data_IF_886161238340
#
_entry.id   IF_886161238340
#
_cell.length_a   1.000
_cell.length_b   1.000
_cell.length_c   1.000
_cell.angle_alpha   90.00
_cell.angle_beta   90.00
_cell.angle_gamma   90.00
#
_symmetry.space_group_name_H-M   'P 1'
#
loop_
_entity.id
_entity.type
_entity.pdbx_description
1 polymer ?
#
# COMPACT_ATOMS: atom_id res chain seq x y z
N UNK A 1 -10.11 67.39 -61.19
CA UNK A 1 -10.67 66.32 -59.95
C UNK A 1 -9.76 65.17 -60.49
N UNK A 2 -9.02 64.84 -59.54
CA UNK A 2 -8.54 63.64 -58.40
C UNK A 2 -8.74 63.28 -57.85
N UNK A 3 -9.96 62.22 -57.74
CA UNK A 3 -10.35 61.16 -56.74
C UNK A 3 -8.79 60.11 -56.48
N UNK A 4 -8.61 60.17 -54.72
CA UNK A 4 -7.88 59.63 -54.74
C UNK A 4 -8.50 58.05 -54.10
N UNK A 5 -8.79 57.23 -54.34
CA UNK A 5 -9.50 55.98 -53.33
C UNK A 5 -8.10 55.18 -52.54
N UNK A 6 -8.12 55.23 -50.74
CA UNK A 6 -7.84 54.84 -50.01
C UNK A 6 -7.73 53.81 -49.63
N UNK A 7 -7.67 52.20 -50.28
CA UNK A 7 -7.84 51.11 -50.20
C UNK A 7 -7.22 50.69 -48.70
N UNK A 8 -7.85 50.33 -47.55
CA UNK A 8 -7.99 49.73 -46.10
C UNK A 8 -7.50 48.45 -46.59
N UNK A 9 -6.31 48.07 -46.15
CA UNK A 9 -6.80 46.56 -46.18
C UNK A 9 -6.49 45.88 -44.57
N UNK A 10 -7.64 45.15 -44.56
CA UNK A 10 -8.01 44.37 -43.25
C UNK A 10 -7.01 43.47 -43.43
N UNK A 11 -5.63 43.36 -42.64
CA UNK A 11 -4.90 42.27 -41.95
C UNK A 11 -6.08 41.30 -41.32
N UNK A 12 -6.23 40.08 -41.19
CA UNK A 12 -7.18 39.36 -40.35
C UNK A 12 -5.95 38.28 -40.21
N UNK A 13 -5.69 38.64 -38.78
CA UNK A 13 -4.87 38.05 -37.91
C UNK A 13 -5.40 36.16 -37.73
N UNK A 14 -4.65 35.32 -38.67
CA UNK A 14 -5.07 33.92 -38.08
C UNK A 14 -4.01 33.51 -36.64
N UNK A 15 -5.35 33.43 -35.08
CA UNK A 15 -4.60 33.44 -34.34
C UNK A 15 -4.49 31.19 -34.07
N UNK A 16 -3.56 31.18 -34.82
CA UNK A 16 -2.92 29.52 -34.22
C UNK A 16 -2.70 29.28 -33.06
N UNK A 17 -4.27 28.38 -32.97
CA UNK A 17 -3.79 27.74 -31.66
C UNK A 17 -3.40 25.93 -31.61
N UNK A 18 -2.43 26.29 -31.33
CA UNK A 18 -1.35 24.94 -30.75
C UNK A 18 -2.09 24.30 -30.32
N UNK A 19 -2.01 23.09 -30.43
CA UNK A 19 -2.78 22.05 -29.71
C UNK A 19 -1.91 21.72 -28.37
N UNK A 20 -2.86 21.80 -27.27
CA UNK A 20 -2.16 22.06 -26.01
C UNK A 20 -1.87 20.73 -25.81
N UNK A 21 -0.39 20.27 -25.46
CA UNK A 21 -0.02 19.05 -25.18
C UNK A 21 -0.73 18.54 -24.22
N UNK A 22 -1.27 16.99 -24.10
CA UNK A 22 -2.08 16.76 -22.68
C UNK A 22 -0.54 16.71 -21.75
N UNK A 23 -0.43 17.34 -20.79
CA UNK A 23 -0.24 17.19 -19.57
C UNK A 23 -0.32 15.80 -19.01
N UNK A 24 1.03 14.91 -19.29
CA UNK A 24 1.59 13.60 -18.31
C UNK A 24 1.46 14.05 -16.72
N UNK A 25 1.31 12.75 -15.75
CA UNK A 25 1.14 12.80 -14.50
C UNK A 25 1.82 11.35 -14.95
N UNK A 26 3.00 11.17 -14.03
CA UNK A 26 3.82 9.80 -14.05
C UNK A 26 3.82 9.15 -12.46
N UNK A 27 3.04 8.17 -12.29
CA UNK A 27 2.26 7.46 -10.81
C UNK A 27 3.00 6.35 -10.66
N UNK A 28 4.25 6.44 -9.41
CA UNK A 28 4.22 4.98 -9.15
C UNK A 28 3.74 4.15 -8.42
N UNK A 29 3.66 3.17 -8.74
CA UNK A 29 2.30 2.22 -8.42
C UNK A 29 2.51 0.42 -8.16
N UNK A 30 2.36 0.36 -7.01
CA UNK A 30 2.56 -1.29 -7.08
C UNK A 30 2.04 -2.18 -8.10
N UNK A 31 2.54 -3.18 -8.14
CA UNK A 31 1.54 -4.17 -9.38
C UNK A 31 0.60 -4.68 -9.54
N UNK A 32 0.33 -5.77 -10.59
CA UNK A 32 -1.22 -6.65 -10.62
C UNK A 32 -2.18 -5.52 -10.07
N UNK A 33 -2.66 -6.60 -9.64
CA UNK A 33 -4.54 -6.00 -9.16
C UNK A 33 -4.56 -4.70 -8.43
N UNK A 34 -3.27 -4.17 -7.78
CA UNK A 34 -3.29 -2.97 -7.23
C UNK A 34 -2.74 -2.05 -8.77
N UNK A 35 -2.14 -2.11 -9.57
CA UNK A 35 -2.45 -1.47 -10.55
C UNK A 35 -3.70 -1.04 -11.32
N UNK A 36 -4.13 -2.24 -11.75
CA UNK A 36 -5.75 -2.17 -12.00
C UNK A 36 -6.51 -1.72 -11.22
N UNK A 37 -6.82 -1.26 -10.44
CA UNK A 37 -7.57 -0.86 -9.24
C UNK A 37 -7.29 0.49 -9.27
N UNK A 38 -5.78 0.99 -9.47
CA UNK A 38 -5.69 2.34 -9.30
C UNK A 38 -6.09 2.88 -10.89
N UNK A 39 -6.24 2.39 -11.69
CA UNK A 39 -6.52 2.51 -13.35
C UNK A 39 -8.06 2.66 -13.32
N UNK A 40 -8.91 1.83 -12.58
CA UNK A 40 -10.18 2.08 -12.64
C UNK A 40 -10.77 3.00 -11.60
N UNK A 41 -9.89 3.35 -10.31
CA UNK A 41 -10.70 4.12 -9.17
C UNK A 41 -10.57 5.44 -9.15
N UNK A 42 -8.81 5.96 -9.81
CA UNK A 42 -8.64 7.26 -9.42
C UNK A 42 -7.68 7.57 -10.82
N UNK A 43 -7.30 6.62 -12.19
CA UNK A 43 -7.07 7.47 -13.17
C UNK A 43 -7.91 7.60 -14.24
N UNK A 44 -9.02 7.16 -14.47
CA UNK A 44 -10.30 7.46 -15.06
C UNK A 44 -10.91 8.54 -14.81
N UNK A 45 -11.20 8.27 -12.95
CA UNK A 45 -11.62 10.28 -12.80
C UNK A 45 -10.43 11.31 -12.72
N UNK A 46 -9.75 11.20 -12.25
CA UNK A 46 -8.51 11.95 -12.54
C UNK A 46 -8.28 12.80 -14.03
N UNK A 47 -8.22 11.58 -15.31
CA UNK A 47 -8.24 12.18 -16.53
C UNK A 47 -9.23 12.62 -17.15
N UNK A 48 -10.17 12.51 -16.45
CA UNK A 48 -11.76 13.08 -17.26
C UNK A 48 -12.06 14.38 -16.39
N UNK A 49 -11.56 14.44 -15.40
CA UNK A 49 -11.44 15.85 -14.54
C UNK A 49 -10.62 16.56 -14.93
N UNK A 50 -9.36 16.75 -15.37
CA UNK A 50 -8.20 17.23 -16.18
C UNK A 50 -7.99 17.33 -17.24
N UNK A 51 -8.23 16.68 -18.01
CA UNK A 51 -7.74 16.68 -19.23
C UNK A 51 -6.28 15.71 -19.35
N UNK A 52 -5.96 15.47 -18.24
CA UNK A 52 -4.30 15.48 -18.19
C UNK A 52 -4.21 13.75 -18.48
N UNK A 53 -2.68 13.02 -19.07
CA UNK A 53 -2.79 11.91 -19.54
C UNK A 53 -2.06 11.53 -18.13
N UNK A 54 -2.13 10.11 -17.37
CA UNK A 54 -1.62 9.28 -16.66
C UNK A 54 -0.80 8.05 -16.92
N UNK A 55 0.52 8.22 -16.73
CA UNK A 55 1.19 6.78 -17.31
C UNK A 55 1.86 5.91 -15.96
N UNK A 56 1.05 4.92 -15.19
CA UNK A 56 1.77 4.40 -14.66
C UNK A 56 3.51 3.33 -14.63
N UNK A 57 4.43 3.77 -13.58
CA UNK A 57 5.53 3.13 -13.86
C UNK A 57 5.38 2.15 -12.47
N UNK A 58 5.78 0.94 -13.14
CA UNK A 58 5.08 -0.33 -11.76
C UNK A 58 6.32 -0.76 -10.94
N UNK A 59 6.46 -0.96 -9.75
CA UNK A 59 7.55 -1.17 -9.11
C UNK A 59 6.99 -1.69 -7.48
N UNK A 60 7.79 -1.58 -6.74
CA UNK A 60 7.79 -1.68 -5.40
C UNK A 60 8.50 -0.53 -4.18
N UNK A 61 7.81 -0.71 -3.36
CA UNK A 61 8.24 0.77 -1.97
C UNK A 61 10.09 1.02 -2.59
N UNK A 62 10.53 -0.34 -2.58
CA UNK A 62 12.38 -0.18 -1.95
C UNK A 62 12.63 0.13 -3.31
N UNK A 63 11.96 -0.20 -4.61
CA UNK A 63 12.47 0.32 -5.57
C UNK A 63 12.45 2.11 -6.34
N UNK A 64 11.00 1.88 -5.92
CA UNK A 64 10.45 3.61 -5.95
C UNK A 64 11.51 4.40 -4.96
N UNK A 65 12.47 4.08 -3.48
CA UNK A 65 12.58 5.10 -2.37
C UNK A 65 14.16 4.73 -3.62
N UNK A 66 14.70 3.96 -4.17
CA UNK A 66 15.88 4.20 -4.89
C UNK A 66 15.68 4.76 -6.13
N UNK A 67 15.27 4.78 -6.42
CA UNK A 67 14.86 5.89 -7.91
C UNK A 67 14.41 7.30 -7.47
N UNK A 68 13.87 7.35 -6.56
CA UNK A 68 13.74 8.81 -5.77
C UNK A 68 15.01 9.60 -5.70
N UNK A 69 15.70 8.66 -5.20
CA UNK A 69 17.28 8.88 -4.14
C UNK A 69 17.97 9.34 -5.63
N UNK A 70 18.02 8.41 -6.70
CA UNK A 70 19.01 8.19 -7.75
C UNK A 70 18.59 9.75 -8.44
N UNK A 71 17.77 10.07 -8.52
CA UNK A 71 17.10 11.01 -9.89
C UNK A 71 16.67 12.36 -8.63
N UNK A 72 17.24 12.73 -7.29
CA UNK A 72 17.02 13.94 -6.72
C UNK A 72 17.24 14.75 -7.26
N UNK A 73 15.74 15.93 -6.69
CA UNK A 73 15.99 17.34 -7.49
C UNK A 73 15.43 17.17 -9.03
N UNK A 74 15.01 16.03 -9.76
CA UNK A 74 14.56 16.24 -11.03
C UNK A 74 14.20 14.37 -11.01
N UNK A 75 12.70 13.85 -10.41
CA UNK A 75 11.99 12.55 -10.43
C UNK A 75 11.96 12.48 -11.54
N UNK A 76 11.82 11.49 -11.67
CA UNK A 76 11.13 10.10 -13.03
C UNK A 76 9.39 9.99 -12.56
N UNK A 77 8.99 10.54 -11.54
CA UNK A 77 7.82 9.89 -11.06
C UNK A 77 7.46 11.15 -10.46
N UNK A 78 5.71 11.56 -10.84
CA UNK A 78 5.12 12.87 -10.12
C UNK A 78 4.90 12.50 -8.71
N UNK A 79 4.57 11.26 -8.76
CA UNK A 79 3.77 10.76 -7.43
C UNK A 79 3.68 9.41 -7.27
N UNK A 80 3.96 8.63 -5.95
CA UNK A 80 4.15 7.38 -5.67
C UNK A 80 3.30 6.97 -4.96
N UNK A 81 2.86 5.80 -4.76
CA UNK A 81 2.58 4.81 -3.72
C UNK A 81 3.15 4.24 -3.50
N UNK A 82 3.52 4.32 -2.04
CA UNK A 82 5.30 4.11 -1.23
C UNK A 82 4.49 3.27 -0.26
N UNK A 83 5.20 2.95 0.59
CA UNK A 83 4.86 1.93 2.07
C UNK A 83 5.59 3.50 2.97
N UNK A 84 4.50 3.58 4.10
CA UNK A 84 4.81 4.36 5.03
C UNK A 84 6.37 4.70 5.86
N UNK A 85 6.62 3.59 5.70
CA UNK A 85 8.04 3.63 6.30
C UNK A 85 9.01 4.19 5.62
N UNK A 86 8.76 3.85 4.22
CA UNK A 86 10.03 4.67 3.48
C UNK A 86 9.79 5.84 3.01
N UNK A 87 8.00 6.18 2.99
CA UNK A 87 7.78 7.90 2.65
C UNK A 87 8.13 8.37 3.74
N UNK A 88 8.50 8.04 5.13
CA UNK A 88 8.91 8.54 6.31
C UNK A 88 10.90 8.81 6.14
N UNK A 89 11.01 7.73 5.12
CA UNK A 89 12.46 8.05 5.20
C UNK A 89 12.86 8.43 4.36
N UNK A 90 12.54 8.92 3.44
CA UNK A 90 12.71 9.67 1.84
C UNK A 90 12.19 11.03 2.53
N UNK A 91 11.17 11.19 3.49
CA UNK A 91 11.36 12.65 4.16
C UNK A 91 11.79 13.04 5.02
N UNK A 92 13.05 12.34 5.93
CA UNK A 92 14.42 12.12 6.07
C UNK A 92 15.51 12.86 5.89
N UNK A 93 15.20 12.62 4.37
CA UNK A 93 16.56 12.19 3.59
C UNK A 93 15.96 14.31 2.36
N UNK A 94 15.16 14.28 3.19
CA UNK A 94 14.67 15.63 1.99
C UNK A 94 14.03 15.88 0.48
N UNK A 95 13.65 14.32 0.58
CA UNK A 95 13.48 13.94 -0.91
C UNK A 95 11.68 13.82 -1.25
N UNK A 96 11.34 13.84 0.07
CA UNK A 96 9.52 14.66 -0.38
C UNK A 96 8.81 16.06 -0.37
N UNK A 97 8.29 16.29 -1.31
CA UNK A 97 7.32 17.67 -1.27
C UNK A 97 6.71 17.50 -0.44
N UNK A 98 5.89 18.74 0.11
CA UNK A 98 5.16 18.65 1.45
C UNK A 98 3.38 19.02 0.37
N UNK A 99 2.66 17.99 1.02
CA UNK A 99 1.61 17.87 0.28
C UNK A 99 0.86 18.79 1.00
N UNK A 100 0.34 19.95 0.13
CA UNK A 100 -0.38 21.00 0.79
C UNK A 100 -2.12 21.01 1.16
N UNK A 101 -2.68 20.40 2.36
CA UNK A 101 -3.98 19.99 2.26
C UNK A 101 -5.14 21.41 1.96
N UNK A 102 -4.53 22.33 2.10
CA UNK A 102 -5.44 23.34 1.04
C UNK A 102 -5.54 23.07 -0.32
N UNK A 103 -5.02 22.42 -0.52
CA UNK A 103 -5.29 22.50 -2.12
C UNK A 103 -5.85 20.61 -2.47
N UNK A 104 -6.36 20.17 -1.79
CA UNK A 104 -7.40 18.99 -1.61
C UNK A 104 -8.66 18.93 -1.12
N UNK A 105 -9.43 19.41 -1.84
CA UNK A 105 -10.95 19.55 -1.16
C UNK A 105 -11.44 18.08 -0.36
N UNK A 106 -10.45 17.11 -0.24
CA UNK A 106 -10.99 16.03 0.74
C UNK A 106 -10.07 15.97 1.74
N UNK A 107 -9.36 16.98 1.81
CA UNK A 107 -8.38 16.70 3.39
C UNK A 107 -8.96 16.64 4.76
N UNK A 108 -10.19 17.52 4.70
CA UNK A 108 -10.76 17.58 5.76
C UNK A 108 -11.87 16.36 6.39
N UNK A 109 -11.63 15.35 5.19
CA UNK A 109 -12.80 14.10 5.53
C UNK A 109 -11.38 13.13 5.79
N UNK A 110 -10.14 13.36 5.97
CA UNK A 110 -9.27 12.53 5.84
C UNK A 110 -9.17 12.17 7.46
N UNK A 111 -8.75 11.29 7.93
CA UNK A 111 -8.26 10.85 9.48
C UNK A 111 -7.00 11.50 9.87
N UNK A 112 -7.00 12.09 10.96
CA UNK A 112 -5.33 13.28 11.15
C UNK A 112 -4.89 12.37 11.16
N UNK A 113 -4.44 10.93 11.84
CA UNK A 113 -3.52 10.33 12.30
C UNK A 113 -2.94 9.91 10.67
N UNK A 114 -3.55 10.01 9.55
CA UNK A 114 -3.02 9.41 8.35
C UNK A 114 -1.88 10.78 7.74
N UNK A 115 -1.93 11.63 8.14
CA UNK A 115 -1.07 13.10 7.38
C UNK A 115 0.75 12.31 8.54
N UNK A 116 1.38 12.16 7.35
CA UNK A 116 2.73 12.13 7.68
C UNK A 116 3.31 13.57 8.24
N UNK A 117 4.36 13.33 9.21
CA UNK A 117 5.15 14.44 9.40
C UNK A 117 5.26 15.39 8.19
N UNK A 118 5.25 16.76 8.58
CA UNK A 118 5.50 17.87 7.55
C UNK A 118 4.53 17.66 6.89
N UNK A 119 3.46 16.80 6.70
CA UNK A 119 2.84 16.87 5.25
C UNK A 119 3.19 16.31 4.13
N UNK A 120 4.35 15.47 4.68
CA UNK A 120 5.33 14.89 3.37
C UNK A 120 5.11 13.70 2.90
N UNK A 121 4.04 13.30 3.26
CA UNK A 121 3.23 11.92 2.92
C UNK A 121 2.02 11.78 3.35
N UNK A 122 1.07 11.34 2.79
CA UNK A 122 -0.39 11.20 2.97
C UNK A 122 -0.88 9.32 3.19
N UNK A 123 -0.90 8.71 4.03
CA UNK A 123 -1.34 7.38 3.90
C UNK A 123 -2.85 7.31 2.81
N UNK A 124 -2.90 6.41 2.01
CA UNK A 124 -4.03 6.51 1.52
C UNK A 124 -4.98 5.10 2.04
N UNK A 125 -4.56 4.40 2.87
CA UNK A 125 -5.63 3.51 2.39
C UNK A 125 -4.63 2.62 3.78
N UNK A 126 -5.62 1.61 4.20
CA UNK A 126 -5.25 0.87 5.68
C UNK A 126 -5.64 -0.66 5.13
N UNK A 127 -3.91 -1.42 5.72
CA UNK A 127 -4.46 -2.77 5.21
C UNK A 127 -3.73 -3.42 6.60
N UNK A 128 -3.48 -4.72 6.59
CA UNK A 128 -2.91 -5.62 7.77
C UNK A 128 -2.25 -6.74 7.23
N UNK A 129 -1.23 -7.06 8.09
CA UNK A 129 -0.92 -8.88 8.52
C UNK A 129 -1.93 -9.47 8.71
N UNK A 130 -2.74 -10.32 8.54
CA UNK A 130 -3.45 -11.05 9.78
C UNK A 130 -2.93 -12.61 9.41
N UNK A 131 -4.08 -13.37 9.64
CA UNK A 131 -4.19 -15.04 9.58
C UNK A 131 -5.34 -15.07 8.39
N UNK A 132 -5.10 -16.03 7.42
CA UNK A 132 -5.84 -16.32 6.34
C UNK A 132 -5.57 -17.59 6.42
N UNK A 133 -6.94 -18.65 6.68
CA UNK A 133 -7.15 -19.95 6.21
C UNK A 133 -8.48 -20.19 5.24
N UNK A 134 -8.04 -21.31 4.92
CA UNK A 134 -9.32 -22.53 4.59
C UNK A 134 -10.08 -23.11 5.51
N UNK A 135 -11.41 -22.73 5.33
CA UNK A 135 -12.17 -23.32 6.30
C UNK A 135 -12.48 -24.56 6.25
N UNK A 136 -12.59 -24.97 4.98
CA UNK A 136 -12.64 -26.53 4.58
C UNK A 136 -11.27 -27.38 5.35
N UNK A 137 -10.39 -26.94 5.58
CA UNK A 137 -9.14 -27.44 6.18
C UNK A 137 -8.92 -27.11 7.92
N UNK A 138 -9.41 -26.01 7.99
CA UNK A 138 -9.47 -25.79 9.44
C UNK A 138 -10.74 -26.01 10.24
N UNK A 139 -10.87 -26.84 11.43
CA UNK A 139 -12.01 -27.10 12.13
C UNK A 139 -12.56 -25.96 12.90
N UNK A 140 -11.63 -24.62 13.21
CA UNK A 140 -12.17 -24.03 14.00
C UNK A 140 -11.15 -22.86 13.46
N UNK A 141 -12.19 -21.51 13.02
CA UNK A 141 -11.30 -20.32 13.03
C UNK A 141 -10.54 -20.04 13.97
N UNK A 142 -8.98 -19.76 13.68
CA UNK A 142 -7.72 -19.31 14.57
C UNK A 142 -8.21 -17.99 14.82
N UNK A 143 -7.74 -17.40 16.69
CA UNK A 143 -7.77 -16.59 17.06
C UNK A 143 -6.48 -15.73 17.48
N UNK A 144 -5.45 -16.42 17.75
CA UNK A 144 -4.33 -16.10 18.08
C UNK A 144 -3.17 -16.32 17.07
N UNK A 145 -2.14 -15.40 17.10
CA UNK A 145 -1.16 -15.35 16.06
C UNK A 145 -0.56 -17.07 16.24
N UNK A 146 -0.38 -17.45 17.86
CA UNK A 146 0.15 -18.93 17.95
C UNK A 146 -0.54 -20.10 17.50
N UNK A 147 -1.96 -19.71 16.90
CA UNK A 147 -2.26 -21.22 16.57
C UNK A 147 -1.78 -21.58 15.38
N UNK A 148 -0.77 -21.08 14.83
CA UNK A 148 0.15 -21.40 13.89
C UNK A 148 1.03 -22.90 14.76
N UNK A 149 1.14 -22.81 15.85
CA UNK A 149 2.03 -23.63 16.60
C UNK A 149 1.31 -24.84 16.74
N UNK A 150 -0.52 -24.98 16.42
CA UNK A 150 -0.94 -26.08 16.85
C UNK A 150 -0.66 -27.21 15.75
N UNK A 151 -0.44 -28.64 16.46
CA UNK A 151 0.22 -29.66 15.55
C UNK A 151 -0.89 -30.21 14.77
N UNK A 152 -2.17 -29.80 14.11
CA UNK A 152 -3.50 -30.30 13.48
C UNK A 152 -2.43 -29.36 12.02
N UNK A 153 -1.68 -28.09 12.36
CA UNK A 153 -1.64 -27.73 11.32
C UNK A 153 0.32 -27.75 10.78
N UNK A 154 0.30 -28.97 11.20
CA UNK A 154 2.06 -29.30 10.76
C UNK A 154 2.12 -29.53 9.39
N UNK A 155 2.88 -28.95 8.18
CA UNK A 155 3.01 -29.39 7.00
C UNK A 155 2.24 -28.86 6.45
N UNK A 156 1.03 -27.54 7.02
CA UNK A 156 -0.06 -27.35 5.87
C UNK A 156 0.50 -25.90 6.79
N UNK A 157 0.88 -25.21 6.26
CA UNK A 157 1.37 -23.65 6.59
C UNK A 157 2.13 -23.24 6.09
N UNK A 158 2.26 -21.99 5.70
CA UNK A 158 3.88 -20.91 5.24
C UNK A 158 3.72 -20.03 5.85
N UNK A 159 4.66 -19.30 6.21
CA UNK A 159 4.69 -18.01 6.70
C UNK A 159 5.94 -17.48 5.57
N UNK A 160 5.80 -16.41 5.74
CA UNK A 160 6.70 -15.25 4.90
C UNK A 160 8.54 -15.06 5.34
N UNK A 161 8.86 -14.84 3.72
CA UNK A 161 10.37 -14.17 4.61
C UNK A 161 10.44 -13.00 5.03
N UNK A 162 11.55 -12.92 5.92
CA UNK A 162 11.53 -11.34 6.57
C UNK A 162 11.47 -9.96 5.78
N UNK A 163 12.08 -10.66 4.36
CA UNK A 163 12.19 -9.33 3.00
C UNK A 163 10.91 -9.25 2.56
N UNK A 164 9.42 -9.50 2.81
CA UNK A 164 8.38 -9.78 2.78
C UNK A 164 7.75 -8.76 3.64
N UNK A 165 6.57 -8.13 3.46
CA UNK A 165 6.18 -7.27 4.71
C UNK A 165 5.26 -8.13 6.00
N UNK A 166 4.74 -9.43 5.42
CA UNK A 166 3.81 -10.44 6.34
C UNK A 166 5.24 -11.33 6.73
N UNK A 167 6.34 -11.69 6.34
CA UNK A 167 7.30 -12.57 7.00
C UNK A 167 7.57 -11.34 8.59
N UNK A 168 8.15 -10.37 7.94
CA UNK A 168 8.14 -8.99 9.24
C UNK A 168 7.75 -9.32 9.81
N UNK A 169 6.46 -8.67 9.75
CA UNK A 169 5.19 -8.30 10.51
C UNK A 169 4.88 -10.09 11.43
N UNK A 170 5.03 -10.50 10.96
CA UNK A 170 4.59 -12.30 11.81
C UNK A 170 5.91 -12.29 12.67
N UNK A 171 7.13 -12.00 12.02
CA UNK A 171 8.16 -12.45 13.31
C UNK A 171 8.37 -11.51 14.40
N UNK A 172 7.75 -9.87 13.95
CA UNK A 172 7.36 -8.82 15.64
C UNK A 172 6.56 -9.28 16.22
N UNK A 173 5.00 -9.72 15.57
CA UNK A 173 4.42 -9.81 16.44
C UNK A 173 4.42 -11.13 17.68
N UNK A 174 5.17 -12.29 16.65
CA UNK A 174 5.94 -13.58 17.82
C UNK A 174 6.69 -12.24 18.96
N UNK A 175 7.64 -12.15 18.24
CA UNK A 175 8.26 -11.02 19.14
C UNK A 175 7.38 -10.51 20.96
N UNK A 176 7.15 -9.94 20.12
CA UNK A 176 6.08 -9.02 21.46
C UNK A 176 5.37 -10.19 22.60
N UNK A 177 4.22 -10.93 21.66
CA UNK A 177 3.76 -12.17 22.40
C UNK A 177 4.88 -12.75 23.09
N UNK A 178 5.91 -13.31 23.11
CA UNK A 178 7.36 -13.83 23.54
C UNK A 178 7.91 -12.86 24.47
N UNK A 179 7.48 -11.41 24.67
CA UNK A 179 8.18 -10.32 25.59
C UNK A 179 9.45 -10.22 25.04
N UNK A 180 9.48 -9.59 23.89
CA UNK A 180 10.49 -8.99 23.12
C UNK A 180 9.82 -7.80 22.74
N UNK A 181 10.90 -6.80 22.52
CA UNK A 181 10.93 -5.04 22.10
C UNK A 181 10.99 -5.26 20.91
N UNK A 182 11.17 -4.16 20.07
CA UNK A 182 12.08 -3.81 18.72
C UNK A 182 13.14 -3.31 18.52
N UNK A 183 13.63 -3.08 20.24
CA UNK A 183 15.21 -3.26 20.36
C UNK A 183 15.96 -4.57 20.23
N UNK A 184 14.95 -5.61 21.20
CA UNK A 184 15.07 -6.94 21.26
C UNK A 184 14.36 -8.05 20.37
N UNK A 185 14.84 -8.73 19.18
CA UNK A 185 14.02 -8.95 18.57
C UNK A 185 14.18 -10.71 18.75
N UNK A 186 15.15 -10.92 19.88
CA UNK A 186 15.62 -12.52 20.35
C UNK A 186 14.59 -13.37 20.40
N UNK A 187 13.07 -12.63 21.06
CA UNK A 187 12.17 -13.81 21.57
C UNK A 187 11.59 -14.35 20.58
N UNK A 188 11.08 -13.49 18.98
CA UNK A 188 10.55 -13.26 18.24
C UNK A 188 11.39 -14.10 17.27
N UNK A 189 12.82 -14.17 17.05
CA UNK A 189 13.87 -15.10 16.06
C UNK A 189 14.03 -16.79 17.27
N UNK A 190 13.41 -16.48 18.50
CA UNK A 190 13.83 -18.12 18.67
C UNK A 190 12.13 -18.82 18.65
N UNK A 191 11.08 -18.13 18.74
CA UNK A 191 9.74 -18.39 18.28
C UNK A 191 9.53 -18.94 17.01
N UNK A 192 10.00 -18.23 15.99
CA UNK A 192 9.65 -18.21 14.73
C UNK A 192 10.71 -19.55 14.02
N UNK A 193 12.06 -20.02 14.68
CA UNK A 193 12.76 -21.04 13.70
C UNK A 193 11.88 -22.48 13.83
N UNK A 194 11.51 -22.70 14.92
CA UNK A 194 10.67 -24.06 14.68
C UNK A 194 9.43 -23.86 13.27
N UNK A 195 8.88 -22.88 13.05
CA UNK A 195 7.70 -22.57 12.44
C UNK A 195 8.37 -22.41 10.85
N UNK A 196 9.97 -21.86 10.79
CA UNK A 196 10.34 -21.86 9.87
C UNK A 196 10.55 -22.93 8.99
N UNK A 197 11.39 -23.94 9.70
CA UNK A 197 11.67 -25.05 9.69
C UNK A 197 10.40 -26.12 9.05
N UNK A 198 9.22 -26.18 9.84
CA UNK A 198 7.80 -26.62 9.44
C UNK A 198 7.11 -26.02 8.10
N UNK A 199 7.72 -24.68 7.26
CA UNK A 199 6.40 -24.26 6.43
C UNK A 199 6.96 -24.76 5.42
N UNK A 200 5.94 -24.94 4.60
CA UNK A 200 5.84 -25.38 3.32
C UNK A 200 7.06 -24.73 2.80
N UNK A 201 7.01 -23.32 2.61
CA UNK A 201 7.63 -22.16 1.74
C UNK A 201 8.26 -21.27 2.78
N UNK A 202 9.21 -20.45 2.71
CA UNK A 202 9.50 -19.24 3.23
C UNK A 202 9.39 -18.23 2.13
N UNK A 203 7.95 -17.88 2.19
CA UNK A 203 7.59 -17.10 0.64
C UNK A 203 7.97 -15.58 0.30
N UNK A 204 8.25 -15.01 -0.67
CA UNK A 204 8.82 -14.10 -0.94
C UNK A 204 8.00 -13.07 -1.53
N UNK A 205 6.77 -13.61 -2.58
CA UNK A 205 5.92 -12.96 -2.83
C UNK A 205 4.34 -13.52 -2.51
N UNK A 206 3.49 -12.64 -2.57
CA UNK A 206 2.07 -13.26 -2.17
C UNK A 206 1.26 -14.03 -3.00
N UNK A 207 1.70 -13.86 -4.10
CA UNK A 207 1.39 -14.91 -4.98
C UNK A 207 1.20 -16.53 -5.23
N UNK A 208 2.55 -16.78 -4.48
CA UNK A 208 3.21 -17.93 -3.81
C UNK A 208 2.17 -18.81 -2.82
N UNK A 209 1.60 -17.91 -2.25
CA UNK A 209 0.67 -18.33 -1.24
C UNK A 209 -0.80 -18.67 -1.61
N UNK A 210 -1.35 -17.66 -3.11
CA UNK A 210 -2.67 -18.10 -3.69
C UNK A 210 -2.56 -19.77 -4.38
N UNK A 211 -1.13 -19.75 -4.88
CA UNK A 211 -1.03 -21.25 -5.53
C UNK A 211 -1.28 -22.18 -4.32
N UNK A 212 -0.42 -21.75 -3.12
CA UNK A 212 -0.65 -23.18 -2.33
C UNK A 212 -1.84 -23.31 -1.85
N UNK A 213 -2.50 -22.38 -1.47
CA UNK A 213 -3.92 -22.27 -1.00
C UNK A 213 -4.68 -22.77 -2.45
N UNK A 214 -4.91 -22.61 -3.43
CA UNK A 214 -5.52 -23.20 -4.77
C UNK A 214 -5.33 -24.47 -4.61
N UNK A 215 -4.25 -25.30 -4.22
CA UNK A 215 -3.89 -26.46 -4.33
C UNK A 215 -4.41 -27.13 -3.32
N UNK A 216 -4.56 -26.47 -2.26
CA UNK A 216 -5.62 -26.91 -0.83
C UNK A 216 -4.18 -27.74 0.33
N UNK A 217 -2.49 -27.34 -0.64
CA UNK A 217 -1.82 -27.78 -0.26
C UNK A 217 -1.08 -27.07 1.33
N UNK A 218 -1.58 -26.08 1.73
CA UNK A 218 -1.95 -24.99 2.81
C UNK A 218 -3.38 -24.68 3.58
N UNK A 219 -3.41 -24.84 4.98
CA UNK A 219 -4.66 -24.41 5.85
C UNK A 219 -4.82 -23.24 6.40
N UNK A 220 -3.55 -22.94 6.59
CA UNK A 220 -3.09 -21.11 7.50
C UNK A 220 -2.02 -20.89 6.85
N UNK A 221 -2.01 -19.22 6.77
CA UNK A 221 -1.13 -18.33 6.71
C UNK A 221 -1.02 -16.78 7.28
N UNK A 222 0.24 -16.55 7.45
CA UNK A 222 0.05 -14.95 8.14
C UNK A 222 0.08 -14.58 6.47
N UNK A 223 -0.98 -13.57 6.73
CA UNK A 223 -1.37 -13.10 5.00
C UNK A 223 -1.90 -11.54 4.93
N UNK A 224 -2.61 -11.09 4.11
CA UNK A 224 -2.85 -10.23 3.56
C UNK A 224 -4.48 -10.29 3.37
N UNK A 225 -5.47 -9.58 4.33
CA UNK A 225 -6.99 -9.61 3.86
C UNK A 225 -7.47 -9.16 2.43
N UNK A 226 -6.69 -8.16 1.77
CA UNK A 226 -6.69 -7.56 0.67
C UNK A 226 -6.59 -8.83 -0.53
N UNK A 227 -5.85 -9.41 -0.48
CA UNK A 227 -5.39 -10.81 -1.46
C UNK A 227 -6.09 -11.86 -1.18
N UNK A 228 -6.41 -11.87 0.12
CA UNK A 228 -7.48 -12.85 0.01
C UNK A 228 -8.81 -12.70 -0.04
N UNK A 229 -9.70 -11.30 0.09
CA UNK A 229 -10.72 -11.12 -0.64
C UNK A 229 -10.64 -11.17 -2.29
N UNK A 230 -10.13 -10.62 -2.52
CA UNK A 230 -9.76 -10.72 -4.25
C UNK A 230 -9.88 -12.28 -4.82
N UNK A 231 -8.87 -13.51 -3.84
CA UNK A 231 -9.21 -14.77 -3.95
C UNK A 231 -10.63 -15.48 -3.79
N UNK A 232 -11.12 -14.62 -2.98
CA UNK A 232 -12.81 -15.25 -2.12
C UNK A 232 -13.78 -15.07 -3.39
N UNK A 233 -13.39 -13.83 -3.86
CA UNK A 233 -14.24 -13.42 -5.43
C UNK A 233 -14.08 -14.14 -6.52
N UNK A 234 -13.17 -14.90 -6.68
CA UNK A 234 -12.57 -15.58 -7.87
C UNK A 234 -12.90 -16.97 -7.26
N UNK A 235 -13.79 -17.35 -5.96
CA UNK A 235 -14.12 -18.79 -5.78
C UNK A 235 -13.43 -19.57 -4.82
N UNK A 236 -12.36 -19.15 -4.00
CA UNK A 236 -11.62 -19.75 -3.25
C UNK A 236 -11.79 -19.89 -2.13
N UNK A 237 -11.81 -21.05 -1.14
CA UNK A 237 -12.46 -20.70 0.27
C UNK A 237 -11.42 -20.66 1.23
N UNK A 238 -11.48 -19.05 1.48
CA UNK A 238 -10.52 -18.53 2.32
C UNK A 238 -11.66 -17.94 3.21
N UNK A 239 -10.72 -17.34 4.41
CA UNK A 239 -11.49 -16.55 5.77
C UNK A 239 -10.47 -15.94 5.86
N UNK A 240 -10.48 -14.83 6.45
CA UNK A 240 -9.84 -13.90 7.16
C UNK A 240 -10.21 -13.76 9.00
N UNK A 241 -8.91 -14.17 9.80
CA UNK A 241 -9.04 -14.14 11.12
C UNK A 241 -8.51 -13.13 11.94
N UNK A 242 -8.42 -12.28 12.35
CA UNK A 242 -7.67 -11.31 13.66
C UNK A 242 -7.19 -11.55 14.39
N UNK A 243 -5.81 -11.84 14.71
CA UNK A 243 -5.53 -12.09 15.99
C UNK A 243 -5.78 -11.38 17.17
N UNK A 244 -6.58 -11.85 18.35
CA UNK A 244 -7.02 -11.12 20.32
C UNK A 244 -5.38 -10.52 19.79
N UNK A 245 -4.14 -10.44 19.67
CA UNK A 245 -2.80 -9.84 19.83
C UNK A 245 -3.03 -8.49 19.22
N UNK A 246 -3.89 -8.76 18.18
CA UNK A 246 -3.72 -7.59 17.31
C UNK A 246 -3.19 -8.30 16.01
N UNK A 247 -3.61 -7.68 14.65
CA UNK A 247 -3.04 -7.74 13.48
C UNK A 247 -1.97 -6.65 13.36
N UNK A 248 -0.95 -6.68 12.69
CA UNK A 248 0.12 -5.93 12.71
C UNK A 248 -0.39 -4.91 11.28
N UNK A 249 -0.79 -3.35 11.35
CA UNK A 249 -1.06 -2.86 10.17
C UNK A 249 0.16 -2.31 9.15
N UNK A 250 -0.73 -2.32 8.22
CA UNK A 250 0.40 -1.48 6.89
C UNK A 250 -0.47 -0.60 6.43
N UNK A 251 0.14 0.53 5.82
CA UNK A 251 -0.24 1.73 5.96
C UNK A 251 0.72 2.33 4.76
N UNK A 252 -0.28 1.96 3.13
CA UNK A 252 0.28 2.17 1.57
C UNK A 252 -0.31 3.90 2.05
N UNK A 253 1.31 4.51 1.84
CA UNK A 253 1.09 5.96 1.75
C UNK A 253 1.20 6.54 0.49
N UNK A 254 0.50 7.63 -0.54
CA UNK A 254 0.94 8.22 -1.35
C UNK A 254 1.68 9.77 -1.18
N UNK A 255 2.62 9.61 -1.80
CA UNK A 255 3.71 10.74 -1.51
C UNK A 255 4.34 11.55 -2.75
N UNK A 256 4.32 12.54 -3.01
CA UNK A 256 5.31 13.97 -4.10
C UNK A 256 6.77 14.07 -3.96
N UNK A 257 7.22 13.44 -5.06
CA UNK A 257 8.80 13.65 -5.03
C UNK A 257 9.14 14.69 -5.32
N UNK A 258 9.87 15.42 -4.33
CA UNK A 258 10.80 16.45 -4.97
C UNK A 258 10.99 17.07 -6.03
N UNK A 259 10.40 18.07 -6.24
CA UNK A 259 11.43 18.65 -7.69
C UNK A 259 10.54 18.36 -9.34
N UNK A 260 9.54 18.03 -8.67
CA UNK A 260 8.56 17.18 -9.92
C UNK A 260 7.86 18.74 -10.53
N UNK A 261 7.92 18.38 -12.09
CA UNK A 261 7.72 19.62 -12.57
C UNK A 261 6.19 20.14 -12.78
N UNK A 262 5.12 18.95 -12.17
CA UNK A 262 3.73 18.54 -12.43
C UNK A 262 3.20 18.39 -10.86
N UNK A 263 3.58 19.30 -9.65
CA UNK A 263 3.18 19.82 -8.52
C UNK A 263 1.68 20.26 -8.78
N UNK A 264 1.08 20.97 -9.17
CA UNK A 264 -0.49 20.96 -9.06
C UNK A 264 -1.09 19.96 -9.88
N UNK A 265 -0.45 19.45 -10.76
CA UNK A 265 -1.61 18.00 -11.16
C UNK A 265 -1.16 16.84 -9.90
N UNK A 266 -0.29 16.84 -9.46
CA UNK A 266 0.40 15.78 -8.25
C UNK A 266 -0.53 15.69 -7.07
N UNK A 267 -0.82 17.13 -6.99
CA UNK A 267 -2.02 17.43 -5.48
C UNK A 267 -3.03 16.87 -6.33
N UNK A 268 -3.38 17.90 -7.50
CA UNK A 268 -4.90 16.99 -7.47
C UNK A 268 -5.22 15.43 -7.91
N UNK A 269 -4.20 14.45 -8.53
CA UNK A 269 -4.40 13.20 -8.08
C UNK A 269 -4.47 12.83 -6.74
N UNK A 270 -3.39 13.20 -5.61
CA UNK A 270 -3.53 12.93 -4.04
C UNK A 270 -4.95 13.06 -3.78
N UNK A 271 -5.23 14.44 -4.52
CA UNK A 271 -6.79 14.71 -4.19
C UNK A 271 -7.99 13.47 -4.69
N UNK A 272 -7.77 13.46 -5.47
CA UNK A 272 -8.62 12.47 -6.61
C UNK A 272 -8.74 11.12 -5.34
N UNK A 273 -7.21 10.64 -5.12
CA UNK A 273 -6.83 9.54 -4.46
C UNK A 273 -7.91 9.46 -3.25
N UNK A 274 -7.42 10.34 -2.54
CA UNK A 274 -8.48 10.58 -0.85
C UNK A 274 -9.69 10.73 -1.09
N UNK A 275 -10.51 10.82 -2.18
CA UNK A 275 -11.46 11.40 -2.70
C UNK A 275 -12.45 10.22 -1.77
N UNK A 276 -13.90 10.36 -0.85
CA UNK A 276 -14.62 9.79 -0.70
C UNK A 276 -15.43 8.67 -2.05
N UNK A 277 -15.07 9.09 -3.27
CA UNK A 277 -15.52 8.48 -4.40
C UNK A 277 -14.77 7.38 -4.94
N UNK A 278 -12.94 7.84 -4.91
CA UNK A 278 -11.80 7.03 -4.91
C UNK A 278 -11.00 6.16 -4.05
N UNK A 279 -11.61 6.78 -3.13
CA UNK A 279 -11.49 5.14 -1.69
C UNK A 279 -12.74 4.36 -1.57
N UNK A 280 -13.54 4.57 -1.95
CA UNK A 280 -15.06 4.29 -1.78
C UNK A 280 -14.82 2.69 -2.93
N UNK A 281 -14.38 2.82 -4.42
CA UNK A 281 -14.31 2.29 -5.69
C UNK A 281 -13.34 1.28 -5.01
N UNK A 282 -12.21 2.21 -4.31
CA UNK A 282 -10.20 1.24 -4.19
C UNK A 282 -10.74 -0.21 -3.07
N UNK A 283 -11.50 0.22 -1.96
CA UNK A 283 -11.72 -0.21 -0.58
C UNK A 283 -12.85 -1.22 -1.22
N UNK A 284 -13.90 -1.16 -2.31
CA UNK A 284 -15.02 -2.47 -2.59
C UNK A 284 -13.90 -3.26 -3.67
N UNK A 285 -12.86 -2.87 -4.37
CA UNK A 285 -12.61 -3.67 -5.40
C UNK A 285 -11.30 -4.05 -4.80
N UNK A 286 -10.63 -3.36 -3.70
CA UNK A 286 -9.07 -4.38 -3.49
C UNK A 286 -9.29 -4.54 -1.93
N UNK A 287 -10.35 -4.94 -1.46
CA UNK A 287 -10.50 -5.08 0.23
C UNK A 287 -9.54 -4.45 1.61
N UNK A 288 -9.49 -3.24 0.76
CA UNK A 288 -8.44 -2.50 1.76
C UNK A 288 -8.80 -1.00 2.61
N UNK A 289 -8.81 -0.84 3.73
CA UNK A 289 -9.53 0.17 4.59
C UNK A 289 -9.54 1.61 3.84
N UNK A 290 -10.18 2.10 4.51
CA UNK A 290 -10.18 3.88 3.60
C UNK A 290 -9.63 4.92 5.03
N UNK A 291 -9.31 5.49 4.56
CA UNK A 291 -8.97 6.72 5.73
C UNK A 291 -9.87 8.20 5.46
N UNK A 292 -10.29 8.02 4.07
CA UNK A 292 -11.84 9.19 4.82
C UNK A 292 -13.10 8.73 5.26
N UNK A 293 -13.52 9.45 6.08
CA UNK A 293 -14.26 9.04 7.23
C UNK A 293 -15.58 9.30 6.38
N UNK A 294 -15.97 9.58 4.97
CA UNK A 294 -17.18 9.90 4.34
C UNK A 294 -17.40 8.45 3.82
N UNK A 295 -16.32 7.54 3.68
CA UNK A 295 -16.52 6.25 2.84
C UNK A 295 -17.13 5.48 3.86
N UNK A 296 -18.47 4.23 2.69
CA UNK A 296 -19.19 3.66 3.67
C UNK A 296 -18.94 2.37 2.66
N UNK A 297 -18.66 1.23 3.49
CA UNK A 297 -17.96 0.17 3.04
C UNK A 297 -19.19 -0.65 2.91
N UNK A 298 -19.33 -1.97 1.99
CA UNK A 298 -20.41 -2.67 1.77
C UNK A 298 -20.25 -3.77 3.12
N UNK A 299 -21.15 -4.24 3.57
CA UNK A 299 -21.16 -5.44 4.42
C UNK A 299 -19.86 -6.46 4.05
N UNK A 300 -20.14 -6.99 3.62
CA UNK A 300 -18.90 -7.85 2.40
C UNK A 300 -17.58 -7.43 2.82
N UNK A 301 -17.05 -6.59 2.13
CA UNK A 301 -15.90 -5.78 2.99
C UNK A 301 -15.57 -5.23 3.93
N UNK A 302 -16.51 -4.68 4.76
CA UNK A 302 -16.41 -4.15 6.37
C UNK A 302 -15.94 -5.58 7.24
N UNK A 303 -16.27 -7.16 6.83
CA UNK A 303 -15.57 -8.40 7.37
C UNK A 303 -14.72 -8.47 7.12
N UNK A 304 -14.08 -8.21 5.96
CA UNK A 304 -12.54 -8.67 5.38
C UNK A 304 -11.19 -7.27 5.74
N UNK A 305 -11.86 -5.95 5.70
CA UNK A 305 -10.72 -5.12 6.24
C UNK A 305 -10.62 -4.69 7.71
N UNK A 306 -9.38 -4.29 7.85
CA UNK A 306 -9.32 -3.27 9.03
C UNK A 306 -10.35 -2.42 9.89
N UNK A 307 -11.38 -2.62 10.16
CA UNK A 307 -12.15 -1.41 10.72
C UNK A 307 -12.57 -1.77 11.72
N UNK A 308 -13.23 -0.52 12.32
CA UNK A 308 -13.56 -0.43 14.14
C UNK A 308 -12.86 -1.30 15.10
N UNK A 309 -13.51 -2.58 15.93
CA UNK A 309 -12.59 -3.00 16.78
C UNK A 309 -11.91 -3.78 16.07
N UNK A 310 -11.23 -4.39 15.27
CA UNK A 310 -9.87 -4.91 14.62
C UNK A 310 -9.09 -3.77 14.28
N UNK A 311 -9.48 -2.70 13.41
CA UNK A 311 -8.76 -1.83 13.48
C UNK A 311 -7.73 -0.93 15.06
N UNK A 312 -8.93 -0.84 15.84
CA UNK A 312 -8.37 -0.72 17.47
C UNK A 312 -7.46 -1.43 17.89
N UNK A 313 -7.57 -2.42 17.63
CA UNK A 313 -6.79 -3.60 18.24
C UNK A 313 -5.43 -3.84 17.04
N UNK A 314 -5.15 -3.37 15.99
CA UNK A 314 -4.31 -3.41 14.90
C UNK A 314 -2.94 -2.98 15.78
N UNK A 315 -2.32 -3.40 15.60
CA UNK A 315 -0.42 -2.77 16.17
C UNK A 315 0.03 -1.94 14.78
N UNK A 316 0.09 -0.62 15.15
CA UNK A 316 1.04 0.05 13.77
C UNK A 316 2.49 0.33 14.62
N UNK A 317 3.15 0.10 13.74
CA UNK A 317 4.79 -0.21 14.16
C UNK A 317 5.46 1.46 13.67
N UNK A 318 5.97 1.98 14.60
CA UNK A 318 6.63 2.95 13.76
C UNK A 318 7.73 2.94 13.09
N UNK A 319 7.35 3.70 11.56
CA UNK A 319 8.48 3.41 10.21
C UNK A 319 9.68 3.65 10.32
N UNK A 320 10.05 4.91 11.52
CA UNK A 320 10.99 4.98 11.66
C UNK A 320 12.11 4.16 12.64
N UNK A 321 11.46 3.58 13.56
CA UNK A 321 11.75 2.15 14.10
C UNK A 321 12.32 1.02 13.39
N UNK A 322 11.19 0.54 12.38
CA UNK A 322 11.42 -0.02 11.19
C UNK A 322 12.56 0.20 10.30
N UNK A 323 12.55 1.05 10.06
CA UNK A 323 13.76 1.65 9.09
C UNK A 323 14.90 1.46 9.58
N UNK A 324 15.31 1.92 10.78
CA UNK A 324 16.45 1.79 11.55
C UNK A 324 17.02 0.23 12.12
N UNK A 325 16.30 -0.56 11.73
CA UNK A 325 16.31 -1.83 12.66
C UNK A 325 16.57 -3.14 11.66
N UNK A 326 15.53 -2.78 10.66
CA UNK A 326 15.19 -3.88 9.27
C UNK A 326 16.63 -4.58 8.82
N UNK A 327 17.50 -3.49 8.69
CA UNK A 327 18.44 -4.14 8.15
C UNK A 327 19.84 -5.42 8.88
N UNK A 328 19.53 -4.90 9.96
CA UNK A 328 19.77 -5.95 11.08
C UNK A 328 19.06 -6.93 11.62
N UNK A 329 17.84 -7.09 11.69
CA UNK A 329 16.74 -8.42 11.61
C UNK A 329 16.87 -9.33 10.37
N UNK A 330 17.16 -8.47 9.47
CA UNK A 330 17.31 -9.01 7.81
C UNK A 330 18.59 -10.08 7.89
N UNK A 331 19.95 -9.69 8.71
CA UNK A 331 21.08 -10.29 8.43
C UNK A 331 20.72 -11.51 9.78
N UNK A 332 20.25 -11.16 10.66
CA UNK A 332 19.89 -12.13 11.74
C UNK A 332 18.52 -13.58 11.18
N UNK A 333 17.73 -12.75 10.62
CA UNK A 333 16.99 -13.65 9.77
C UNK A 333 17.63 -14.58 8.93
N UNK A 334 18.37 -14.12 8.46
CA UNK A 334 19.11 -15.11 7.10
C UNK A 334 20.32 -16.01 8.05
N UNK A 335 20.88 -15.50 8.72
CA UNK A 335 21.77 -16.66 9.77
C UNK A 335 20.74 -17.60 10.66
N UNK A 336 19.93 -17.42 11.21
CA UNK A 336 19.73 -17.91 12.54
C UNK A 336 18.12 -18.75 11.93
N UNK A 337 17.71 -18.64 10.90
CA UNK A 337 16.43 -18.66 10.79
C UNK A 337 16.35 -19.56 9.08
N UNK A 338 16.49 -18.76 8.07
CA UNK A 338 16.51 -19.41 6.60
C UNK A 338 17.71 -20.65 6.24
N UNK A 339 18.11 -20.91 7.18
CA UNK A 339 18.92 -22.23 6.90
C UNK A 339 18.24 -23.58 7.05
#
# INVERSE_FOLDING_TARGET
>A
MRHSLCSTTIATALITVAPAMAQELVVGSFGGSFADNVKACHVAAFEKATGAKVSLKLGNSSQFAAAIRATAGKPDMDVVFIDNSLASQTHGEKLNEAIDPKKLKSAADVIPTAWGKDNAYVVAMVSATALVYNPKLVKSPPTSWLDLFDPAYAGKYSIGDISGTSGLHFLLALNKIKGGTLENIDPGIEAIKPLAKGSQTLYTQADQLLALFERNEIAIAPWYPDRAGVAIDKGLSLAVAYPKEGAVGILPAIMIPKGTAQAELAHKFVDQVLSAEGQGCFSERAYIGAVNTKVKLSEKVAKLVPNGATLSKAWFIDPAIIAANVANWTRRWQREVAR
#
